data_IF_265207612761
#
_entry.id   IF_265207612761
#
_cell.length_a   1.000
_cell.length_b   1.000
_cell.length_c   1.000
_cell.angle_alpha   90.00
_cell.angle_beta   90.00
_cell.angle_gamma   90.00
#
_symmetry.space_group_name_H-M   'P 1'
#
loop_
_entity.id
_entity.type
_entity.pdbx_description
1 polymer ?
#
# COMPACT_ATOMS: atom_id res chain seq x y z
N UNK A 1 8.60 16.17 25.44
CA UNK A 1 7.03 16.33 24.96
C UNK A 1 7.07 15.49 23.86
N UNK A 2 6.49 14.31 24.32
CA UNK A 2 6.15 12.91 23.33
C UNK A 2 6.07 13.54 22.69
N UNK A 3 5.90 12.82 20.61
CA UNK A 3 5.86 13.22 19.73
C UNK A 3 4.64 12.72 19.74
N UNK A 4 3.06 13.33 19.48
CA UNK A 4 1.64 12.81 19.47
C UNK A 4 1.43 12.03 17.95
N UNK A 5 2.13 11.01 17.49
CA UNK A 5 2.34 10.43 16.12
C UNK A 5 0.65 9.96 15.54
N UNK A 6 0.44 9.99 14.03
CA UNK A 6 -1.33 9.37 13.65
C UNK A 6 -1.23 8.02 14.19
N UNK A 7 -2.38 7.69 15.17
CA UNK A 7 -2.95 5.98 15.58
C UNK A 7 -3.18 5.49 14.13
N UNK A 8 -2.49 5.37 13.10
CA UNK A 8 -3.22 4.34 12.21
C UNK A 8 -2.29 3.23 12.53
N UNK A 9 -3.14 1.97 12.27
CA UNK A 9 -2.21 0.65 12.13
C UNK A 9 -2.76 -0.23 11.06
N UNK A 10 -1.39 -0.78 10.17
CA UNK A 10 -1.61 -1.56 9.07
C UNK A 10 -0.94 -2.37 9.53
N UNK A 11 -1.60 -3.62 9.18
CA UNK A 11 -1.45 -5.45 9.35
C UNK A 11 -0.98 -6.14 7.97
N UNK A 12 0.16 -6.44 7.46
CA UNK A 12 0.57 -7.40 6.03
C UNK A 12 0.69 -8.70 6.69
N UNK A 13 -0.19 -9.07 6.38
CA UNK A 13 -0.20 -11.06 6.41
C UNK A 13 0.29 -11.15 4.75
N UNK A 14 1.83 -12.44 4.69
CA UNK A 14 2.62 -12.15 3.32
C UNK A 14 2.43 -14.04 3.48
N UNK A 15 2.93 -14.65 2.35
CA UNK A 15 2.56 -16.28 1.95
C UNK A 15 4.06 -16.54 2.04
N UNK A 16 4.77 -16.01 1.16
CA UNK A 16 6.32 -15.99 0.80
C UNK A 16 7.09 -15.29 1.42
N UNK A 17 8.35 -15.67 1.34
CA UNK A 17 9.83 -14.74 2.25
C UNK A 17 10.41 -13.72 1.26
N UNK A 18 9.51 -13.79 -0.06
CA UNK A 18 10.06 -12.34 -1.10
C UNK A 18 9.36 -11.27 -0.35
N UNK A 19 8.12 -11.42 -0.71
CA UNK A 19 7.11 -10.42 -0.26
C UNK A 19 7.29 -9.68 1.14
N UNK A 20 7.48 -10.89 2.52
CA UNK A 20 7.81 -10.30 3.51
C UNK A 20 9.89 -9.75 2.96
N UNK A 21 10.64 -9.76 2.70
CA UNK A 21 12.10 -9.08 2.28
C UNK A 21 11.43 -8.10 2.25
N UNK A 22 10.57 -7.81 1.01
CA UNK A 22 10.20 -6.25 -0.20
C UNK A 22 9.70 -5.63 0.96
N UNK A 23 8.89 -5.78 1.93
CA UNK A 23 8.06 -5.00 2.83
C UNK A 23 8.91 -4.46 4.12
N UNK A 24 9.90 -5.25 4.60
CA UNK A 24 10.63 -5.47 5.71
C UNK A 24 11.64 -4.47 5.06
N UNK A 25 12.41 -4.52 4.03
CA UNK A 25 13.28 -3.37 3.17
C UNK A 25 12.40 -2.35 3.01
N UNK A 26 11.21 -2.12 2.56
CA UNK A 26 10.61 -1.11 2.67
C UNK A 26 10.33 -0.15 3.62
N UNK A 27 9.80 -1.06 4.77
CA UNK A 27 9.66 -0.29 6.09
C UNK A 27 10.88 0.24 6.54
N UNK A 28 11.94 -0.77 6.63
CA UNK A 28 13.11 -0.15 6.77
C UNK A 28 13.73 1.59 6.26
N UNK A 29 13.59 1.66 4.67
CA UNK A 29 13.79 2.44 4.31
C UNK A 29 12.80 3.76 3.84
N UNK A 30 11.71 3.45 4.03
CA UNK A 30 10.72 4.72 3.69
C UNK A 30 10.28 4.77 5.14
N UNK A 31 10.55 4.46 6.11
CA UNK A 31 9.88 4.22 7.83
C UNK A 31 8.55 4.54 7.86
N UNK A 32 7.94 3.54 7.08
CA UNK A 32 6.47 3.16 7.06
C UNK A 32 6.15 2.14 8.66
N UNK A 33 4.99 2.84 8.97
CA UNK A 33 4.80 2.26 10.27
C UNK A 33 3.53 1.15 9.66
N UNK A 34 3.89 -0.23 9.55
CA UNK A 34 2.94 -1.12 10.27
C UNK A 34 3.57 -2.47 10.47
N UNK A 35 2.82 -3.75 10.86
CA UNK A 35 3.13 -4.98 11.27
C UNK A 35 3.50 -6.02 10.27
N UNK A 36 4.23 -6.78 10.09
CA UNK A 36 3.87 -8.13 9.14
C UNK A 36 3.67 -9.55 10.21
N UNK A 37 2.94 -10.49 9.46
CA UNK A 37 2.81 -11.52 9.77
C UNK A 37 2.89 -12.76 9.01
N UNK A 38 3.33 -13.35 8.92
CA UNK A 38 4.13 -14.11 10.67
C UNK A 38 5.85 -13.38 10.06
N UNK A 39 5.94 -13.28 11.30
CA UNK A 39 7.20 -12.20 11.71
C UNK A 39 8.76 -12.71 11.13
N UNK A 40 8.20 -13.76 10.82
CA UNK A 40 9.73 -14.81 9.25
C UNK A 40 8.72 -15.96 9.07
N UNK A 41 8.50 -16.37 7.98
CA UNK A 41 8.10 -17.32 7.82
C UNK A 41 8.85 -18.38 7.68
N UNK A 42 8.91 -18.97 8.59
CA UNK A 42 9.77 -20.78 8.97
C UNK A 42 9.46 -20.89 7.96
N UNK A 43 10.31 -22.06 7.10
CA UNK A 43 10.50 -22.81 6.17
C UNK A 43 9.97 -22.32 5.00
N UNK A 44 10.40 -20.43 4.42
CA UNK A 44 10.26 -20.31 3.48
C UNK A 44 8.82 -20.29 2.73
N UNK A 45 7.72 -20.91 3.43
CA UNK A 45 5.73 -21.22 2.27
C UNK A 45 5.09 -21.03 3.76
N UNK A 46 4.27 -19.83 4.25
CA UNK A 46 2.64 -20.37 4.58
C UNK A 46 1.94 -20.36 3.88
N UNK A 47 1.02 -20.96 3.73
CA UNK A 47 -0.39 -20.90 2.40
C UNK A 47 -0.98 -19.93 3.48
N UNK A 48 -2.17 -20.14 2.17
CA UNK A 48 -2.66 -18.55 2.21
C UNK A 48 -4.03 -18.70 3.27
N UNK A 49 -4.24 -20.21 3.55
CA UNK A 49 -4.90 -20.32 4.49
C UNK A 49 -4.75 -20.37 5.69
N UNK A 50 -3.39 -20.69 6.16
CA UNK A 50 -2.33 -20.17 7.28
C UNK A 50 -2.53 -18.97 7.67
N UNK A 51 -2.05 -17.68 6.93
CA UNK A 51 -2.73 -16.67 7.16
C UNK A 51 -4.01 -16.36 7.56
N UNK A 52 -4.95 -16.86 6.67
CA UNK A 52 -6.73 -16.60 7.56
C UNK A 52 -6.91 -16.90 8.46
N UNK A 53 -5.85 -18.04 8.91
CA UNK A 53 -6.26 -18.13 10.42
C UNK A 53 -5.89 -17.28 11.35
N UNK A 54 -4.40 -16.86 11.17
CA UNK A 54 -3.94 -15.54 11.97
C UNK A 54 -4.46 -14.58 11.69
N UNK A 55 -5.26 -14.02 10.60
CA UNK A 55 -6.51 -12.81 10.12
C UNK A 55 -7.23 -13.10 11.21
N UNK A 56 -7.98 -14.42 11.12
CA UNK A 56 -9.14 -14.51 12.27
C UNK A 56 -9.43 -14.29 13.29
N UNK A 57 -7.62 -14.28 14.27
CA UNK A 57 -7.25 -13.75 15.44
C UNK A 57 -7.09 -12.50 15.43
N UNK A 58 -6.97 -12.23 14.74
CA UNK A 58 -6.63 -10.25 14.33
C UNK A 58 -8.06 -9.83 14.52
N UNK A 59 -9.16 -10.22 13.47
CA UNK A 59 -10.32 -9.97 13.58
C UNK A 59 -11.39 -9.75 14.39
N UNK A 60 -11.01 -10.92 15.49
CA UNK A 60 -11.49 -11.07 16.47
C UNK A 60 -10.97 -10.24 18.18
N UNK A 61 -9.87 -9.42 17.44
CA UNK A 61 -9.34 -8.26 18.91
C UNK A 61 -10.75 -7.31 18.97
N UNK A 62 -10.57 -6.63 19.96
CA UNK A 62 -11.57 -5.94 20.59
C UNK A 62 -11.39 -4.68 19.37
N UNK A 63 -12.52 -3.83 18.69
CA UNK A 63 -12.00 -2.60 17.85
C UNK A 63 -10.95 -1.89 17.86
N UNK A 64 -10.60 -1.65 19.20
CA UNK A 64 -9.71 -0.56 19.34
C UNK A 64 -7.66 -1.24 19.21
N UNK A 65 -8.06 -2.40 19.01
CA UNK A 65 -6.77 -3.16 19.42
C UNK A 65 -6.49 -3.84 17.73
N UNK A 66 -7.32 -3.76 17.13
CA UNK A 66 -7.53 -4.31 16.09
C UNK A 66 -6.72 -3.10 14.76
N UNK A 67 -5.87 -3.73 13.63
CA UNK A 67 -5.67 -3.22 13.06
C UNK A 67 -6.42 -2.10 12.03
N UNK A 68 -6.00 -0.77 11.43
CA UNK A 68 -7.29 -0.25 11.02
C UNK A 68 -6.98 -0.60 9.60
N UNK A 69 -6.44 -1.44 8.60
CA UNK A 69 -6.34 -2.10 7.73
C UNK A 69 -5.55 -3.23 7.58
N UNK A 70 -6.20 -4.38 7.32
CA UNK A 70 -5.75 -5.71 6.75
C UNK A 70 -5.41 -5.94 5.64
N UNK A 71 -3.92 -6.19 5.05
CA UNK A 71 -3.75 -6.87 3.77
C UNK A 71 -2.89 -8.09 4.06
N UNK A 72 -3.80 -9.01 2.84
CA UNK A 72 -3.09 -10.50 3.00
C UNK A 72 -2.63 -10.47 1.56
N UNK A 73 -0.89 -10.52 1.41
CA UNK A 73 -0.47 -10.37 0.09
C UNK A 73 -0.46 -11.63 -0.55
N UNK A 74 -0.32 -12.09 -1.39
CA UNK A 74 -0.41 -13.60 -2.30
C UNK A 74 -0.05 -13.70 -3.37
N UNK A 75 0.97 -14.97 -3.52
CA UNK A 75 1.57 -15.04 -5.34
C UNK A 75 -0.04 -16.37 -5.65
N UNK A 76 -0.58 -15.94 -6.50
CA UNK A 76 -1.60 -16.66 -7.65
C UNK A 76 -1.22 -17.94 -8.12
N UNK A 77 0.19 -17.73 -8.55
CA UNK A 77 0.46 -19.03 -9.45
C UNK A 77 0.42 -20.35 -9.20
N UNK A 78 0.21 -20.71 -7.80
CA UNK A 78 0.13 -22.18 -7.61
C UNK A 78 -1.80 -22.51 -7.03
N UNK A 79 -2.25 -21.08 -6.98
CA UNK A 79 -3.42 -21.81 -6.36
C UNK A 79 -4.29 -21.72 -7.84
N UNK A 80 -4.27 -21.24 -9.12
CA UNK A 80 -5.03 -20.91 -10.33
C UNK A 80 -5.01 -22.17 -11.02
N UNK A 81 -3.63 -23.00 -10.90
CA UNK A 81 -3.34 -24.24 -11.45
C UNK A 81 -4.23 -25.86 -11.45
N UNK A 82 -5.27 -24.95 -9.96
CA UNK A 82 -6.13 -26.39 -9.64
C UNK A 82 -7.66 -25.45 -9.09
N UNK A 83 -8.42 -26.02 -10.36
CA UNK A 83 -9.97 -25.09 -10.31
C UNK A 83 -10.53 -25.32 -9.05
N UNK A 84 -10.47 -26.41 -8.29
CA UNK A 84 -10.99 -26.63 -7.14
C UNK A 84 -10.45 -25.67 -5.89
N UNK A 85 -8.80 -25.54 -5.81
CA UNK A 85 -8.40 -24.78 -4.92
C UNK A 85 -8.57 -23.14 -5.43
N UNK A 86 -8.86 -23.17 -6.47
CA UNK A 86 -9.15 -21.87 -7.00
C UNK A 86 -10.72 -21.39 -6.29
N UNK A 87 -11.42 -22.22 -7.15
CA UNK A 87 -12.75 -21.94 -6.30
C UNK A 87 -12.86 -21.95 -4.55
N UNK A 88 -11.96 -22.68 -4.05
CA UNK A 88 -12.01 -21.99 -2.55
C UNK A 88 -11.12 -20.96 -2.30
N UNK A 89 -10.20 -20.54 -3.07
CA UNK A 89 -9.92 -19.41 -2.78
C UNK A 89 -10.54 -18.34 -2.94
N UNK A 90 -11.57 -18.13 -4.23
CA UNK A 90 -12.22 -16.73 -4.73
C UNK A 90 -13.55 -17.17 -3.30
N UNK A 91 -14.16 -18.02 -2.62
CA UNK A 91 -14.82 -18.06 -2.00
C UNK A 91 -14.67 -17.19 -0.56
N UNK A 92 -13.43 -17.24 -0.38
CA UNK A 92 -12.35 -17.46 1.01
C UNK A 92 -12.33 -16.02 0.97
N UNK A 93 -11.72 -15.07 -0.59
CA UNK A 93 -11.53 -14.26 -0.52
C UNK A 93 -12.51 -12.78 -0.45
N UNK A 94 -13.76 -13.63 -0.96
CA UNK A 94 -14.95 -12.56 -1.23
C UNK A 94 -15.79 -12.85 0.40
N UNK A 95 -15.58 -13.74 1.39
CA UNK A 95 -15.48 -13.69 2.66
C UNK A 95 -14.93 -12.77 3.34
N UNK A 96 -13.82 -12.86 3.30
CA UNK A 96 -12.73 -12.15 4.10
C UNK A 96 -12.77 -10.63 3.59
N UNK A 97 -12.92 -10.37 1.98
CA UNK A 97 -13.54 -8.98 1.90
C UNK A 97 -14.15 -8.08 2.46
N UNK A 98 -15.57 -9.43 2.58
CA UNK A 98 -17.00 -8.69 3.51
C UNK A 98 -15.99 -7.98 4.87
N UNK A 99 -15.18 -8.43 5.42
CA UNK A 99 -14.48 -8.74 6.94
C UNK A 99 -13.57 -7.37 7.00
N UNK A 100 -13.53 -6.79 5.62
CA UNK A 100 -12.22 -5.74 5.69
C UNK A 100 -10.87 -5.75 5.52
N UNK A 101 -10.71 -7.22 4.88
CA UNK A 101 -9.51 -7.77 4.61
C UNK A 101 -9.18 -6.99 2.99
N UNK A 102 -8.34 -6.69 2.86
CA UNK A 102 -7.59 -6.06 1.13
C UNK A 102 -6.64 -7.82 0.71
N UNK A 103 -6.91 -8.42 0.11
CA UNK A 103 -6.29 -8.98 -0.82
C UNK A 103 -5.18 -8.75 -1.78
N UNK A 104 -3.91 -8.84 -1.59
CA UNK A 104 -2.93 -7.87 -2.90
C UNK A 104 -2.18 -9.18 -3.53
N UNK A 105 -2.97 -9.46 -4.35
CA UNK A 105 -2.47 -10.42 -5.29
C UNK A 105 -1.73 -10.18 -6.72
N UNK A 106 -0.55 -11.05 -6.78
CA UNK A 106 0.09 -10.88 -7.97
C UNK A 106 0.06 -12.20 -8.58
N UNK A 107 -0.07 -12.30 -10.00
CA UNK A 107 0.13 -13.41 -10.83
C UNK A 107 0.77 -13.09 -12.15
N UNK A 108 2.28 -14.24 -11.84
CA UNK A 108 2.18 -14.90 -11.22
C UNK A 108 2.65 -14.91 -9.60
N UNK A 109 3.62 -13.93 -9.33
CA UNK A 109 4.06 -13.60 -8.21
C UNK A 109 4.23 -12.27 -8.00
N UNK A 110 5.21 -11.76 -6.95
CA UNK A 110 5.55 -10.22 -6.96
C UNK A 110 6.42 -9.73 -7.68
N UNK A 111 7.54 -10.67 -7.97
CA UNK A 111 8.88 -9.87 -8.94
C UNK A 111 7.97 -9.51 -10.04
N UNK A 112 6.42 -9.54 -10.58
CA UNK A 112 5.90 -8.72 -11.77
C UNK A 112 5.91 -7.33 -10.94
N UNK A 113 5.89 -7.16 -10.07
CA UNK A 113 6.32 -5.62 -9.18
C UNK A 113 7.53 -4.88 -9.43
N UNK A 114 8.41 -5.83 -9.74
CA UNK A 114 10.00 -5.19 -9.69
C UNK A 114 10.23 -4.72 -11.09
N UNK A 115 9.73 -5.95 -11.95
CA UNK A 115 9.26 -5.93 -13.35
C UNK A 115 8.52 -4.37 -13.90
N UNK A 116 7.63 -4.01 -13.27
CA UNK A 116 6.74 -2.83 -13.58
C UNK A 116 7.68 -1.25 -13.20
N UNK A 117 8.77 -1.57 -12.46
CA UNK A 117 9.42 -0.20 -12.12
C UNK A 117 10.28 0.06 -13.18
N UNK A 118 10.59 -1.32 -13.98
CA UNK A 118 11.88 -1.08 -15.20
C UNK A 118 11.27 -1.21 -16.11
N UNK A 119 10.27 -1.42 -16.45
CA UNK A 119 9.35 -1.61 -18.07
C UNK A 119 8.94 -0.33 -17.86
N UNK A 120 8.78 0.29 -19.36
CA UNK A 120 8.32 1.88 -20.01
C UNK A 120 5.96 1.30 -20.08
N UNK A 121 5.97 0.38 -20.54
CA UNK A 121 4.62 -0.17 -20.25
C UNK A 121 4.56 -1.57 -20.08
N UNK A 122 3.55 -2.15 -19.45
CA UNK A 122 3.32 -2.93 -18.69
C UNK A 122 2.92 -4.40 -19.37
N UNK A 123 3.36 -3.94 -20.69
CA UNK A 123 3.14 -5.25 -21.78
C UNK A 123 2.31 -6.23 -21.39
N UNK A 124 1.91 -6.82 -22.49
CA UNK A 124 1.09 -7.89 -22.32
C UNK A 124 1.88 -9.30 -22.02
N UNK A 125 2.80 -9.46 -21.18
CA UNK A 125 3.31 -10.29 -20.41
C UNK A 125 2.36 -11.71 -19.96
N UNK A 126 2.83 -12.58 -20.31
CA UNK A 126 1.77 -13.97 -20.35
C UNK A 126 2.80 -15.02 -19.66
N UNK A 127 4.17 -14.31 -18.70
CA UNK A 127 4.58 -15.72 -17.94
C UNK A 127 3.82 -16.23 -16.65
N UNK A 128 3.65 -17.78 -16.48
CA UNK A 128 3.01 -18.56 -16.24
C UNK A 128 3.84 -18.98 -14.76
N UNK A 129 5.31 -18.72 -14.85
CA UNK A 129 5.73 -19.48 -13.44
C UNK A 129 6.54 -18.14 -13.05
N UNK A 130 7.57 -18.26 -11.82
CA UNK A 130 8.53 -17.44 -11.27
C UNK A 130 9.97 -17.62 -12.46
N UNK A 131 9.86 -19.02 -12.84
CA UNK A 131 10.85 -19.33 -13.62
C UNK A 131 10.81 -18.51 -15.22
N UNK A 132 10.07 -18.23 -15.43
CA UNK A 132 9.81 -17.25 -16.44
C UNK A 132 10.19 -15.66 -16.37
N UNK A 133 9.67 -15.43 -14.95
CA UNK A 133 10.10 -14.18 -15.17
C UNK A 133 11.81 -13.79 -14.91
N UNK A 134 12.38 -14.89 -14.21
CA UNK A 134 13.51 -14.40 -13.64
C UNK A 134 14.90 -13.87 -14.74
N UNK A 135 14.72 -14.52 -16.02
CA UNK A 135 15.56 -13.96 -16.54
C UNK A 135 15.64 -12.44 -17.69
N UNK A 136 14.27 -12.26 -17.97
CA UNK A 136 13.87 -10.59 -17.80
C UNK A 136 14.23 -9.97 -16.71
N UNK A 137 13.89 -10.85 -15.56
CA UNK A 137 14.39 -10.05 -14.18
C UNK A 137 16.03 -9.62 -13.78
N UNK A 138 16.22 -10.97 -14.14
CA UNK A 138 18.20 -10.48 -14.26
C UNK A 138 18.54 -9.70 -15.07
N UNK A 139 18.12 -9.42 -16.25
CA UNK A 139 18.68 -8.43 -16.87
C UNK A 139 18.55 -7.02 -16.73
N UNK A 140 17.84 -6.78 -15.63
CA UNK A 140 17.31 -5.38 -15.03
C UNK A 140 17.88 -5.23 -13.67
N UNK A 141 17.87 -6.21 -12.73
CA UNK A 141 18.02 -6.23 -11.97
C UNK A 141 19.24 -7.38 -11.47
N UNK A 142 20.52 -7.17 -11.53
CA UNK A 142 21.72 -7.98 -11.85
C UNK A 142 21.91 -8.92 -10.65
N UNK A 143 21.75 -9.85 -10.80
CA UNK A 143 22.34 -11.13 -9.41
C UNK A 143 20.76 -11.16 -8.69
N UNK A 144 19.56 -10.63 -9.26
CA UNK A 144 18.48 -11.17 -8.71
C UNK A 144 18.57 -12.50 -7.43
N UNK A 145 18.26 -12.14 -6.12
CA UNK A 145 18.10 -13.71 -5.90
C UNK A 145 17.17 -13.10 -4.88
N UNK A 146 16.57 -14.54 -4.14
CA UNK A 146 15.02 -14.31 -3.07
C UNK A 146 15.88 -14.31 -2.00
N UNK A 147 17.04 -13.62 -1.15
CA UNK A 147 17.51 -13.72 -0.13
C UNK A 147 17.52 -12.47 0.35
N UNK A 148 17.96 -12.56 1.88
CA UNK A 148 18.15 -11.06 2.92
C UNK A 148 19.45 -10.39 2.33
N UNK A 149 20.33 -11.20 2.10
CA UNK A 149 20.90 -10.32 1.97
C UNK A 149 20.96 -9.39 0.54
N UNK A 150 20.59 -10.46 -0.51
CA UNK A 150 20.17 -9.52 -1.63
C UNK A 150 19.75 -8.00 -1.52
N UNK A 151 18.22 -8.29 -0.94
CA UNK A 151 17.17 -7.06 -0.39
C UNK A 151 17.95 -6.05 0.35
N UNK A 152 18.85 -6.32 1.28
CA UNK A 152 19.63 -5.02 2.38
C UNK A 152 20.24 -4.53 1.47
N UNK A 153 21.45 -5.25 0.66
CA UNK A 153 22.82 -4.91 0.70
C UNK A 153 22.90 -4.48 -1.26
N UNK A 154 21.85 -5.42 -1.62
CA UNK A 154 22.22 -4.91 -3.19
C UNK A 154 21.64 -3.25 -3.71
N UNK A 155 22.59 -2.49 -3.99
CA UNK A 155 22.57 -1.34 -4.36
C UNK A 155 21.39 -0.94 -5.45
N UNK A 156 21.67 -1.86 -6.89
CA UNK A 156 20.54 -1.40 -7.90
C UNK A 156 19.11 -2.00 -7.69
N UNK A 157 18.60 -2.55 -6.72
CA UNK A 157 17.59 -2.85 -5.75
C UNK A 157 17.25 -1.78 -5.31
N UNK A 158 17.73 -1.22 -4.33
CA UNK A 158 17.71 -0.22 -3.11
C UNK A 158 17.78 0.94 -3.65
N UNK A 159 18.17 1.46 -5.24
CA UNK A 159 18.13 2.18 -6.29
C UNK A 159 17.11 2.37 -6.85
N UNK A 160 16.65 1.18 -7.80
CA UNK A 160 15.72 1.20 -8.84
C UNK A 160 14.35 0.77 -8.41
N UNK A 161 14.33 0.17 -7.14
CA UNK A 161 12.80 -0.52 -6.65
C UNK A 161 12.30 0.12 -5.20
N UNK A 162 13.78 0.62 -4.60
CA UNK A 162 13.24 1.53 -3.30
C UNK A 162 12.80 2.71 -3.18
N UNK A 163 14.20 3.26 -3.87
CA UNK A 163 14.75 4.98 -3.65
C UNK A 163 13.87 5.60 -5.04
N UNK A 164 13.95 5.13 -6.28
CA UNK A 164 13.49 6.06 -7.33
C UNK A 164 11.97 6.31 -7.69
N UNK A 165 11.76 7.06 -7.13
CA UNK A 165 10.25 7.90 -7.32
C UNK A 165 9.77 7.27 -8.56
N UNK A 166 10.39 7.85 -9.77
CA UNK A 166 9.76 8.18 -11.05
C UNK A 166 9.64 6.07 -11.69
N UNK A 167 10.63 5.19 -11.14
CA UNK A 167 10.19 4.14 -11.17
C UNK A 167 8.85 3.39 -10.45
N UNK A 168 8.88 3.93 -9.35
CA UNK A 168 7.64 3.26 -8.57
C UNK A 168 6.80 3.87 -8.88
N UNK A 169 6.61 5.56 -9.53
CA UNK A 169 5.32 5.95 -10.05
C UNK A 169 5.10 5.13 -11.46
N UNK A 170 6.01 4.48 -12.52
CA UNK A 170 5.62 3.64 -13.45
C UNK A 170 5.08 2.43 -12.94
N UNK A 171 5.90 1.62 -11.66
CA UNK A 171 5.47 0.51 -11.63
C UNK A 171 3.62 0.80 -11.14
N UNK A 172 2.97 1.94 -10.12
CA UNK A 172 1.94 2.00 -10.52
C UNK A 172 1.27 1.96 -11.23
N UNK A 173 1.38 3.06 -12.10
CA UNK A 173 0.67 2.78 -13.84
C UNK A 173 0.66 1.91 -14.22
N UNK A 174 1.52 0.96 -14.33
CA UNK A 174 1.78 -0.19 -14.80
C UNK A 174 0.57 -1.53 -14.39
N UNK A 175 0.85 -1.13 -12.73
CA UNK A 175 0.13 -2.16 -12.26
C UNK A 175 -1.33 -1.80 -12.22
N UNK A 176 -1.64 -0.87 -12.21
CA UNK A 176 -3.07 -0.24 -12.49
C UNK A 176 -3.59 -0.08 -14.07
N UNK A 177 -3.10 -0.42 -15.02
CA UNK A 177 -2.99 -0.61 -15.80
C UNK A 177 -3.47 -2.35 -16.18
N UNK A 178 -2.40 -3.03 -15.29
CA UNK A 178 -2.94 -3.85 -15.45
C UNK A 178 -3.84 -4.92 -14.93
N UNK A 179 -4.35 -4.44 -13.70
CA UNK A 179 -5.49 -5.01 -13.03
C UNK A 179 -7.09 -4.51 -14.03
N UNK A 180 -6.80 -3.08 -14.53
CA UNK A 180 -8.21 -2.87 -15.37
C UNK A 180 -7.99 -3.89 -17.02
N UNK A 181 -7.07 -4.68 -17.37
CA UNK A 181 -6.91 -5.03 -18.37
C UNK A 181 -8.03 -6.64 -18.46
N UNK A 182 -8.70 -7.20 -19.32
CA UNK A 182 -9.35 -7.94 -19.40
C UNK A 182 -8.86 -8.77 -20.21
N UNK A 183 -8.16 -10.33 -19.99
CA UNK A 183 -7.61 -10.89 -21.07
C UNK A 183 -8.75 -11.84 -21.67
N UNK A 184 -8.33 -11.92 -22.67
CA UNK A 184 -9.32 -12.67 -23.96
C UNK A 184 -9.49 -14.18 -23.17
N UNK A 185 -10.55 -14.95 -23.32
CA UNK A 185 -10.93 -16.57 -22.90
C UNK A 185 -9.76 -17.14 -23.13
N UNK A 186 -8.98 -17.83 -22.09
CA UNK A 186 -7.76 -18.91 -21.91
C UNK A 186 -6.39 -17.81 -22.04
N UNK A 187 -6.60 -16.59 -22.27
CA UNK A 187 -5.37 -15.61 -22.21
C UNK A 187 -4.67 -15.62 -20.60
N UNK A 188 -3.52 -15.86 -20.28
CA UNK A 188 -2.44 -15.76 -19.24
C UNK A 188 -2.09 -14.07 -19.15
N UNK A 189 -2.77 -13.95 -18.09
CA UNK A 189 -2.25 -12.18 -17.66
C UNK A 189 -1.50 -12.00 -16.52
N UNK A 190 -0.55 -11.09 -16.19
CA UNK A 190 0.15 -10.27 -15.18
C UNK A 190 -0.70 -9.75 -14.93
N UNK A 191 -0.76 -9.77 -13.52
CA UNK A 191 -0.91 -7.95 -12.60
C UNK A 191 -0.43 -8.34 -11.31
N UNK A 192 -0.71 -7.39 -10.32
CA UNK A 192 -0.13 -6.77 -9.53
C UNK A 192 -0.92 -6.04 -8.73
N UNK A 193 -1.35 -6.06 -7.27
CA UNK A 193 -2.27 -5.11 -6.58
C UNK A 193 -1.58 -4.62 -5.50
N UNK A 194 0.10 -4.31 -5.56
CA UNK A 194 1.04 -3.76 -4.67
C UNK A 194 1.09 -2.65 -4.74
N UNK A 195 0.89 -1.69 -5.87
CA UNK A 195 0.18 -0.77 -5.86
C UNK A 195 -0.98 0.38 -4.96
N UNK A 196 -1.62 -0.74 -4.36
CA UNK A 196 -2.57 -0.55 -3.39
C UNK A 196 -2.19 -0.11 -2.05
N UNK A 197 -1.50 -1.04 -1.53
CA UNK A 197 -0.48 -0.51 -0.08
C UNK A 197 0.50 0.20 0.10
N UNK A 198 0.74 0.56 -1.37
CA UNK A 198 2.37 1.72 -1.05
C UNK A 198 1.10 3.01 -1.90
N UNK A 199 0.13 3.27 -2.12
CA UNK A 199 -1.13 4.33 -1.57
C UNK A 199 -1.14 4.64 -0.38
N UNK A 200 -1.47 3.54 -0.02
CA UNK A 200 -2.07 3.60 1.36
C UNK A 200 -1.21 4.38 2.10
N UNK A 201 0.13 3.95 2.02
CA UNK A 201 1.21 4.35 3.13
C UNK A 201 1.78 5.97 2.23
N UNK A 202 1.16 6.26 1.39
CA UNK A 202 1.49 7.54 0.52
C UNK A 202 0.71 8.40 1.23
N UNK A 203 -0.64 8.04 1.21
CA UNK A 203 -1.80 9.17 1.77
C UNK A 203 -1.50 8.87 3.93
N UNK A 204 -1.07 7.97 3.97
CA UNK A 204 -0.70 8.42 5.69
C UNK A 204 0.51 8.84 5.89
N UNK A 205 1.52 8.82 5.34
CA UNK A 205 2.66 10.41 5.15
C UNK A 205 2.24 11.09 4.97
N UNK A 206 1.31 11.77 4.01
CA UNK A 206 0.78 12.88 3.63
C UNK A 206 -0.08 13.46 4.61
N UNK A 207 -0.83 12.60 5.36
CA UNK A 207 -1.53 12.75 6.43
C UNK A 207 -0.55 12.92 7.58
N UNK A 208 -0.02 12.76 8.24
CA UNK A 208 1.04 13.12 8.91
C UNK A 208 2.14 14.60 8.76
N UNK A 209 2.26 14.72 7.59
CA UNK A 209 2.88 15.74 7.05
C UNK A 209 2.00 16.47 7.02
N UNK A 210 1.00 17.21 6.70
CA UNK A 210 -0.40 17.71 6.94
C UNK A 210 -0.41 18.09 8.54
N UNK A 211 -0.25 16.62 9.55
CA UNK A 211 -0.92 17.19 11.31
C UNK A 211 0.50 18.01 11.39
N UNK A 212 1.90 17.78 11.04
CA UNK A 212 3.19 18.25 11.48
C UNK A 212 2.84 20.04 11.13
N UNK A 213 2.80 20.29 9.95
CA UNK A 213 2.73 21.64 9.28
C UNK A 213 1.29 22.25 9.94
N UNK A 214 0.45 21.88 10.08
CA UNK A 214 -0.40 22.35 10.61
C UNK A 214 -0.80 23.02 11.95
N UNK A 215 0.03 21.79 12.68
CA UNK A 215 0.71 22.01 14.14
C UNK A 215 1.30 23.15 14.72
N UNK A 216 2.55 23.24 13.94
CA UNK A 216 3.66 24.59 13.48
C UNK A 216 3.20 25.57 13.57
N UNK A 217 1.89 25.79 12.08
CA UNK A 217 1.44 27.19 12.02
C UNK A 217 0.54 27.48 13.68
N UNK A 218 -0.36 26.72 13.61
CA UNK A 218 -1.11 26.81 15.14
C UNK A 218 -0.82 27.00 15.98
N UNK A 219 0.87 26.84 16.14
CA UNK A 219 1.50 26.30 17.46
C UNK A 219 1.14 25.74 18.65
N UNK A 220 0.42 24.73 17.93
CA UNK A 220 -0.88 23.80 19.09
C UNK A 220 -0.30 22.33 18.35
N UNK A 221 -0.41 21.37 19.59
CA UNK A 221 -0.64 19.98 18.95
C UNK A 221 -1.44 19.88 18.32
N UNK A 222 -1.76 19.69 17.00
CA UNK A 222 -2.94 18.82 16.27
C UNK A 222 -3.45 17.68 16.22
N UNK A 223 -4.58 16.73 16.35
CA UNK A 223 -4.98 15.50 16.78
C UNK A 223 -5.53 15.39 15.10
N UNK A 224 -5.20 14.56 14.14
CA UNK A 224 -5.68 13.72 13.00
C UNK A 224 -6.17 12.86 13.40
N UNK A 225 -7.15 12.25 12.93
CA UNK A 225 -7.50 10.83 12.73
C UNK A 225 -8.00 10.58 11.32
N UNK A 226 -7.46 9.57 10.24
CA UNK A 226 -7.63 9.22 9.73
C UNK A 226 -8.09 7.77 9.37
N UNK A 227 -9.07 7.69 7.99
CA UNK A 227 -10.32 6.56 7.89
C UNK A 227 -10.11 6.02 6.55
N UNK A 228 -9.61 4.89 6.12
CA UNK A 228 -10.02 4.68 4.50
C UNK A 228 -11.06 3.74 4.58
N UNK A 229 -11.90 4.48 3.51
CA UNK A 229 -13.22 4.28 3.15
C UNK A 229 -13.90 2.67 1.98
N UNK A 230 -14.89 2.57 1.70
CA UNK A 230 -14.59 1.21 1.14
C UNK A 230 -14.08 1.78 -0.78
N UNK A 231 -14.00 2.93 -0.98
CA UNK A 231 -13.26 3.05 -2.58
C UNK A 231 -12.21 3.49 -2.45
N UNK A 232 -11.41 3.06 -1.29
CA UNK A 232 -9.94 3.55 -1.11
C UNK A 232 -9.42 4.66 -0.80
N UNK A 233 -10.52 5.84 -0.22
CA UNK A 233 -10.00 6.66 -0.52
C UNK A 233 -9.98 7.42 1.56
N UNK A 234 -9.34 8.02 1.84
CA UNK A 234 -8.76 8.36 3.34
C UNK A 234 -9.30 9.43 3.66
N UNK A 235 -10.58 9.78 4.61
CA UNK A 235 -11.17 10.14 5.22
C UNK A 235 -10.09 11.27 6.54
N UNK A 236 -9.92 12.27 6.35
CA UNK A 236 -9.13 12.94 7.57
C UNK A 236 -10.46 13.78 8.49
N UNK A 237 -9.90 13.33 9.45
CA UNK A 237 -11.08 14.45 10.60
C UNK A 237 -9.96 14.86 11.70
N UNK A 238 -10.18 15.66 12.44
CA UNK A 238 -9.78 16.74 14.40
C UNK A 238 -10.76 16.08 14.71
N UNK A 239 -10.80 16.55 16.17
CA UNK A 239 -11.91 16.80 17.41
C UNK A 239 -11.79 17.90 17.84
N UNK A 240 -12.99 18.20 18.19
CA UNK A 240 -13.36 20.22 18.69
C UNK A 240 -14.09 19.53 20.17
N UNK A 241 -14.85 20.69 20.18
CA UNK A 241 -15.39 20.40 22.10
C UNK A 241 -16.84 20.66 21.30
N UNK A 242 -17.20 20.36 20.43
CA UNK A 242 -18.50 19.75 19.61
C UNK A 242 -18.30 18.30 18.79
N UNK A 243 -17.30 17.50 19.11
CA UNK A 243 -16.90 16.56 18.65
C UNK A 243 -16.38 16.23 17.16
N UNK A 244 -16.13 15.59 16.80
CA UNK A 244 -15.31 14.65 15.37
C UNK A 244 -16.44 15.80 14.02
N UNK A 245 -15.04 16.28 13.33
CA UNK A 245 -15.16 17.00 12.31
C UNK A 245 -14.45 16.81 11.32
N UNK A 246 -14.94 16.31 9.85
CA UNK A 246 -13.93 16.26 8.96
C UNK A 246 -13.13 17.39 8.39
N UNK A 247 -12.37 17.15 7.98
CA UNK A 247 -11.14 18.10 7.45
C UNK A 247 -11.13 17.90 6.35
N UNK A 248 -10.39 16.73 5.94
CA UNK A 248 -10.26 16.89 4.21
C UNK A 248 -10.52 15.07 4.26
N UNK A 249 -10.19 15.19 2.94
CA UNK A 249 -10.44 13.27 2.02
C UNK A 249 -8.95 13.74 1.08
N UNK A 250 -8.26 12.30 1.65
CA UNK A 250 -7.01 12.02 0.42
C UNK A 250 -7.82 11.11 -0.80
N UNK A 251 -7.72 11.03 -1.78
CA UNK A 251 -7.97 10.31 -2.99
C UNK A 251 -6.99 10.31 -3.59
N UNK A 252 -6.87 9.31 -4.80
CA UNK A 252 -6.22 9.41 -6.26
C UNK A 252 -7.15 9.41 -7.34
N UNK A 253 -6.53 10.19 -8.41
CA UNK A 253 -7.79 10.39 -9.03
C UNK A 253 -6.43 10.18 -10.78
N UNK A 254 -6.11 8.84 -11.11
CA UNK A 254 -5.66 8.20 -11.90
C UNK A 254 -4.12 7.92 -11.07
N UNK A 255 -2.93 8.82 -11.06
CA UNK A 255 -1.79 8.91 -10.74
C UNK A 255 -1.56 10.05 -9.46
N UNK A 256 -2.38 10.93 -9.78
CA UNK A 256 -2.41 12.00 -8.96
C UNK A 256 -2.95 11.88 -7.61
N UNK A 257 -2.18 11.88 -6.04
CA UNK A 257 -2.76 12.14 -4.92
C UNK A 257 -3.53 13.55 -5.16
N UNK A 258 -4.93 14.14 -3.94
CA UNK A 258 -5.15 14.80 -4.26
C UNK A 258 -5.31 15.17 -2.78
N UNK A 259 -5.93 16.31 -2.27
CA UNK A 259 -6.50 16.69 -1.04
C UNK A 259 -7.63 17.28 -1.69
N UNK A 260 -8.91 16.99 -0.80
CA UNK A 260 -9.91 17.42 -0.63
C UNK A 260 -10.56 18.20 0.11
N UNK A 261 -10.83 19.75 0.78
CA UNK A 261 -11.02 20.53 2.00
C UNK A 261 -12.63 19.89 1.67
N UNK A 262 -13.12 19.99 2.79
CA UNK A 262 -14.48 19.17 3.21
C UNK A 262 -15.40 20.53 3.24
N UNK A 263 -15.12 21.49 3.81
CA UNK A 263 -15.59 23.22 4.07
C UNK A 263 -15.68 23.51 2.46
N UNK A 264 -15.00 23.74 2.15
CA UNK A 264 -14.79 24.30 0.92
C UNK A 264 -15.15 23.57 -0.65
N UNK A 265 -14.40 22.37 -0.32
CA UNK A 265 -14.47 21.52 -1.36
C UNK A 265 -13.46 21.88 -2.53
N UNK A 266 -12.48 22.86 -2.31
CA UNK A 266 -11.51 22.89 -2.95
C UNK A 266 -10.47 21.97 -3.29
N UNK A 267 -10.01 21.40 -4.17
CA UNK A 267 -8.45 20.35 -4.43
C UNK A 267 -7.53 20.62 -4.91
N UNK A 268 -6.45 20.45 -3.78
CA UNK A 268 -5.29 20.58 -4.30
C UNK A 268 -4.39 19.09 -4.32
N UNK A 269 -3.63 19.47 -5.49
CA UNK A 269 -2.69 18.40 -6.06
C UNK A 269 -1.36 18.10 -5.03
N UNK A 270 -1.66 16.91 -4.59
CA UNK A 270 -0.44 16.49 -3.78
C UNK A 270 0.75 15.63 -4.45
N UNK A 271 2.12 16.57 -4.45
CA UNK A 271 3.01 16.25 -5.65
C UNK A 271 3.78 15.15 -4.50
N UNK A 272 4.49 14.11 -4.46
CA UNK A 272 5.39 13.56 -3.98
C UNK A 272 6.70 14.07 -3.91
N UNK A 273 7.28 14.70 -4.74
CA UNK A 273 8.43 14.86 -5.39
C UNK A 273 8.83 16.43 -4.49
N UNK A 274 7.32 16.82 -4.10
CA UNK A 274 7.99 18.21 -2.85
C UNK A 274 7.70 17.77 -1.07
N UNK A 275 7.69 18.50 -0.21
CA UNK A 275 7.53 18.55 0.67
C UNK A 275 6.08 19.10 0.94
N UNK A 276 5.72 19.29 2.10
CA UNK A 276 4.26 19.79 2.52
C UNK A 276 4.58 21.29 2.22
N UNK A 277 5.59 21.81 3.19
CA UNK A 277 5.82 22.93 2.71
C UNK A 277 5.61 23.93 1.65
N UNK A 278 5.81 23.12 0.83
CA UNK A 278 4.72 23.58 -0.84
C UNK A 278 3.97 23.84 -1.16
N UNK A 279 3.15 23.56 -0.16
CA UNK A 279 2.01 23.60 -0.27
C UNK A 279 1.10 24.62 1.24
N UNK A 280 1.58 25.60 1.23
CA UNK A 280 1.12 26.58 2.08
C UNK A 280 0.00 27.06 1.84
N UNK A 281 -0.82 27.18 0.94
CA UNK A 281 -1.68 27.32 0.86
C UNK A 281 -2.70 26.78 1.53
N UNK A 282 -2.38 25.51 1.13
CA UNK A 282 -3.63 23.91 1.80
C UNK A 282 -3.06 24.19 3.22
N UNK A 283 -2.19 24.10 3.57
CA UNK A 283 -1.86 24.43 5.67
C UNK A 283 -2.48 25.38 5.97
N UNK A 284 -2.36 26.53 5.49
CA UNK A 284 -3.29 27.88 5.45
C UNK A 284 -5.13 27.72 5.89
N UNK A 285 -5.58 27.11 4.70
CA UNK A 285 -6.49 26.94 4.68
C UNK A 285 -7.22 25.72 6.07
N UNK A 286 -6.24 24.21 5.85
CA UNK A 286 -6.57 23.34 7.03
C UNK A 286 -6.81 24.32 8.33
N UNK A 287 -5.69 24.76 8.47
CA UNK A 287 -5.48 25.96 9.57
C UNK A 287 -6.57 26.53 10.03
N UNK A 288 -7.36 27.00 9.19
CA UNK A 288 -8.46 28.18 9.20
C UNK A 288 -9.43 27.35 9.66
N UNK A 289 -9.86 25.89 8.92
CA UNK A 289 -10.55 25.07 9.10
C UNK A 289 -10.71 24.32 10.67
N UNK A 290 -9.71 24.13 11.23
CA UNK A 290 -9.40 23.51 12.65
C UNK A 290 -9.85 24.85 13.62
N UNK A 291 -9.19 25.99 13.02
CA UNK A 291 -9.13 27.59 13.88
C UNK A 291 -11.18 27.71 14.00
N UNK A 292 -11.38 27.21 13.56
CA UNK A 292 -13.30 27.45 13.28
C UNK A 292 -13.45 28.87 12.49
N UNK A 293 -12.63 29.55 11.78
CA UNK A 293 -12.64 30.39 11.24
C UNK A 293 -13.19 30.28 9.72
N UNK A 294 -13.38 29.78 9.44
CA UNK A 294 -13.96 29.09 7.77
C UNK A 294 -15.37 29.11 7.66
#
# INVERSE_FOLDING_TARGET
>A
MGKLELRYTVKIFSEGITEWLYFDTLRAIKRFNFTMEPAIPQNGKSSYKQNLKLIDRELKKNPQERADAIFLVIDTDTIVKDNKQYAQYLQAKAKYEKMGVTFIESHPCIEIWFLYHLMENFGHTSYQVYDEILPPLRKVLAGYEKTARYYRYNRTFAKEIMLCQENRNRAIANSIKSCKYEPLEGEIHNYTRIHEVIRLFRMLQRVNDIRVATSEMLRTPVMLKAELDGNGNMQVSFHTDNGRQQLCMLKYDGQQLKCIINSTREAFVLDDSVTIDYHCHLIEVLSGVIRGTD
#
